data_IF_006147300075
#
_entry.id   IF_006147300075
#
_cell.length_a   1.000
_cell.length_b   1.000
_cell.length_c   1.000
_cell.angle_alpha   90.00
_cell.angle_beta   90.00
_cell.angle_gamma   90.00
#
_symmetry.space_group_name_H-M   'P 1'
#
loop_
_entity.id
_entity.type
_entity.pdbx_description
1 polymer ?
#
# COMPACT_ATOMS: atom_id res chain seq x y z
N UNK A 1 -11.05 1.13 -16.50
CA UNK A 1 -10.83 0.05 -16.17
C UNK A 1 -9.76 -0.59 -15.23
N UNK A 2 -9.93 0.12 -14.26
CA UNK A 2 -8.53 -0.23 -13.23
C UNK A 2 -8.95 -1.41 -12.16
N UNK A 3 -9.18 -2.84 -11.88
CA UNK A 3 -10.23 -3.34 -11.30
C UNK A 3 -9.45 -4.73 -11.00
N UNK A 4 -7.95 -5.27 -10.69
CA UNK A 4 -7.41 -6.03 -10.01
C UNK A 4 -5.95 -5.60 -8.83
N UNK A 5 -5.38 -4.92 -9.68
CA UNK A 5 -4.06 -4.70 -8.93
C UNK A 5 -4.43 -4.01 -7.12
N UNK A 6 -6.12 -2.77 -7.44
CA UNK A 6 -6.60 -1.58 -6.24
C UNK A 6 -7.01 -2.89 -5.51
N UNK A 7 -7.27 -4.30 -5.58
CA UNK A 7 -8.24 -5.19 -5.09
C UNK A 7 -7.03 -6.02 -3.97
N UNK A 8 -6.10 -6.20 -4.45
CA UNK A 8 -5.26 -6.95 -4.05
C UNK A 8 -4.78 -6.09 -2.55
N UNK A 9 -4.74 -4.75 -2.54
CA UNK A 9 -4.21 -3.49 -1.60
C UNK A 9 -5.42 -3.53 -0.62
N UNK A 10 -6.07 -4.22 -0.61
CA UNK A 10 -7.44 -4.61 0.40
C UNK A 10 -7.23 -5.33 1.47
N UNK A 11 -6.67 -5.82 1.68
CA UNK A 11 -5.24 -6.72 2.91
C UNK A 11 -4.18 -6.54 3.60
N UNK A 12 -4.34 -6.83 4.63
CA UNK A 12 -2.80 -6.72 5.63
C UNK A 12 -2.59 -8.31 6.07
N UNK A 13 -1.28 -8.64 6.19
CA UNK A 13 -1.39 -9.81 7.08
C UNK A 13 -0.72 -9.28 8.70
N UNK A 14 -1.15 -9.63 9.79
CA UNK A 14 -0.74 -9.32 10.57
C UNK A 14 1.16 -10.44 11.44
N UNK A 15 1.73 -9.36 11.33
CA UNK A 15 3.14 -10.00 11.80
C UNK A 15 3.09 -10.95 12.48
N UNK A 16 2.61 -10.78 13.73
CA UNK A 16 2.34 -11.72 14.60
C UNK A 16 1.86 -12.89 14.61
N UNK A 17 0.53 -13.13 13.90
CA UNK A 17 -0.07 -14.22 14.15
C UNK A 17 -0.31 -15.02 12.75
N UNK A 18 -0.30 -14.04 11.47
CA UNK A 18 -0.47 -13.89 10.19
C UNK A 18 -2.24 -14.04 9.72
N UNK A 19 -2.88 -13.63 10.44
CA UNK A 19 -3.76 -13.36 10.57
C UNK A 19 -3.81 -12.21 8.63
N UNK A 20 -5.08 -12.93 8.05
CA UNK A 20 -5.60 -11.64 6.78
C UNK A 20 -6.93 -10.92 7.48
N UNK A 21 -6.37 -9.72 6.95
CA UNK A 21 -7.19 -8.62 7.73
C UNK A 21 -8.09 -7.65 6.73
N UNK A 22 -8.57 -6.53 6.70
CA UNK A 22 -8.68 -5.35 6.28
C UNK A 22 -7.56 -4.35 7.33
N UNK A 23 -7.38 -3.41 6.18
CA UNK A 23 -6.24 -2.76 6.90
C UNK A 23 -6.80 -2.34 8.07
N UNK A 24 -6.29 -1.92 9.43
CA UNK A 24 -6.25 -1.78 10.31
C UNK A 24 -5.21 -1.37 11.58
N UNK A 25 -5.32 -0.89 12.47
CA UNK A 25 -4.27 0.12 13.21
C UNK A 25 -3.86 -1.18 14.60
N UNK A 26 -4.82 -2.20 14.39
CA UNK A 26 -5.27 -3.02 15.53
C UNK A 26 -5.15 -4.59 14.69
N UNK A 27 -4.43 -5.62 14.75
CA UNK A 27 -5.30 -7.01 14.37
C UNK A 27 -6.15 -7.34 15.15
N UNK A 28 -6.63 -7.75 14.17
CA UNK A 28 -8.69 -8.13 14.82
C UNK A 28 -8.40 -9.85 16.38
N UNK A 29 -7.51 -10.60 15.24
CA UNK A 29 -7.04 -11.88 16.22
C UNK A 29 -6.81 -11.70 17.67
N UNK A 30 -5.50 -11.23 17.32
CA UNK A 30 -4.40 -11.26 18.64
C UNK A 30 -4.09 -9.85 19.37
N UNK A 31 -4.84 -8.31 18.55
CA UNK A 31 -4.38 -7.24 19.06
C UNK A 31 -3.29 -6.33 19.25
N UNK A 32 -2.41 -7.19 18.56
CA UNK A 32 -1.09 -6.19 18.53
C UNK A 32 -1.50 -4.96 17.52
N UNK A 33 -0.31 -4.26 17.81
CA UNK A 33 -0.23 -3.28 17.30
C UNK A 33 0.22 -2.95 16.02
N UNK A 34 -0.40 -2.45 14.42
CA UNK A 34 -0.56 -2.78 13.31
C UNK A 34 -0.29 -1.71 12.86
N UNK A 35 0.40 -0.14 13.62
CA UNK A 35 -0.01 1.18 12.89
C UNK A 35 1.10 1.45 12.36
N UNK A 36 2.40 1.10 12.26
CA UNK A 36 3.43 1.08 11.42
C UNK A 36 3.39 0.58 10.19
N UNK A 37 3.05 -0.93 10.57
CA UNK A 37 2.97 -1.50 9.17
C UNK A 37 2.11 -0.71 8.26
N UNK A 38 0.81 -0.45 8.59
CA UNK A 38 -0.65 0.46 8.11
C UNK A 38 0.74 1.92 7.55
N UNK A 39 0.94 2.68 8.08
CA UNK A 39 1.88 3.52 7.92
C UNK A 39 2.77 3.31 6.87
N UNK A 40 3.55 2.78 7.13
CA UNK A 40 4.80 2.03 5.99
C UNK A 40 4.12 1.60 4.38
N UNK A 41 3.24 1.05 4.86
CA UNK A 41 2.23 0.42 3.31
C UNK A 41 1.59 1.71 2.60
N UNK A 42 1.07 2.65 3.52
CA UNK A 42 0.33 3.93 2.99
C UNK A 42 1.63 4.47 2.22
N UNK A 43 2.95 4.72 3.02
CA UNK A 43 3.97 5.90 2.68
C UNK A 43 4.36 5.09 1.59
N UNK A 44 4.87 3.55 1.12
CA UNK A 44 5.19 3.07 0.08
C UNK A 44 3.85 3.01 -1.00
N UNK A 45 3.35 3.17 -1.33
CA UNK A 45 1.87 3.67 -1.96
C UNK A 45 2.28 5.16 -2.64
N UNK A 46 2.53 5.99 -1.91
CA UNK A 46 2.47 7.59 -2.04
C UNK A 46 3.63 7.93 -2.79
N UNK A 47 4.93 6.94 -2.19
CA UNK A 47 6.11 7.01 -2.91
C UNK A 47 6.08 6.35 -4.41
N UNK A 48 5.86 5.30 -4.32
CA UNK A 48 5.08 4.62 -5.69
C UNK A 48 4.33 5.89 -6.48
N UNK A 49 2.90 6.34 -6.43
CA UNK A 49 2.41 6.90 -7.17
C UNK A 49 3.60 8.33 -7.91
N UNK A 50 4.17 9.36 -6.63
CA UNK A 50 4.91 9.97 -6.74
C UNK A 50 5.93 9.71 -7.91
N UNK A 51 6.79 8.60 -7.76
CA UNK A 51 7.95 8.05 -9.14
C UNK A 51 6.81 7.97 -10.17
N UNK A 52 6.22 7.16 -10.11
CA UNK A 52 5.08 6.82 -11.77
C UNK A 52 4.98 8.26 -11.70
N UNK A 53 4.47 9.36 -11.51
CA UNK A 53 3.98 10.45 -12.08
C UNK A 53 4.98 10.98 -12.60
N UNK A 54 6.29 11.28 -11.81
CA UNK A 54 7.26 12.28 -12.13
C UNK A 54 7.55 11.31 -13.56
N UNK A 55 7.83 9.74 -13.58
CA UNK A 55 8.44 9.59 -14.79
C UNK A 55 6.83 9.64 -16.07
N UNK A 56 6.02 9.77 -15.79
CA UNK A 56 5.12 9.86 -17.09
C UNK A 56 5.07 10.98 -17.29
N UNK A 57 5.24 12.27 -16.49
CA UNK A 57 5.60 14.03 -17.00
C UNK A 57 6.87 13.80 -17.65
N UNK A 58 8.02 12.96 -17.42
CA UNK A 58 8.85 13.03 -17.87
C UNK A 58 9.10 12.67 -19.14
N UNK A 59 8.34 11.70 -19.58
CA UNK A 59 8.15 11.02 -21.04
C UNK A 59 7.00 11.75 -21.89
N UNK A 60 6.04 12.95 -21.34
CA UNK A 60 4.92 13.63 -21.80
C UNK A 60 6.03 14.83 -22.41
N UNK A 61 7.30 15.48 -21.87
CA UNK A 61 8.09 16.85 -21.95
C UNK A 61 8.99 16.34 -22.81
N UNK A 62 8.79 14.98 -23.34
CA UNK A 62 9.63 14.80 -24.63
C UNK A 62 11.29 14.67 -24.53
N UNK A 63 11.37 13.97 -23.12
CA UNK A 63 13.09 13.82 -22.69
C UNK A 63 13.50 12.40 -22.97
N UNK A 64 13.16 11.64 -24.02
CA UNK A 64 13.79 10.83 -24.49
C UNK A 64 13.33 10.64 -25.79
#
# INVERSE_FOLDING_TARGET
MAKQADREAATIRCPTCNASQAPSIECRRCRCDLSLLVETRQARERWRHACLKRLADHDAAGAI
#
